data_IF_119090242794
#
_entry.id   IF_119090242794
#
_cell.length_a   1.000
_cell.length_b   1.000
_cell.length_c   1.000
_cell.angle_alpha   90.00
_cell.angle_beta   90.00
_cell.angle_gamma   90.00
#
_symmetry.space_group_name_H-M   'P 1'
#
loop_
_entity.id
_entity.type
_entity.pdbx_description
1 polymer ?
#
# COMPACT_ATOMS: atom_id res chain seq x y z
N UNK A 1 5.86 27.94 12.55
CA UNK A 1 6.85 28.22 11.35
C UNK A 1 7.79 26.89 12.50
N UNK A 2 7.68 25.99 12.17
CA UNK A 2 8.57 24.65 13.02
C UNK A 2 9.44 24.90 12.36
N UNK A 3 10.57 25.61 12.33
CA UNK A 3 12.17 25.46 11.57
C UNK A 3 12.93 24.47 12.23
N UNK A 4 12.08 23.16 11.28
CA UNK A 4 13.10 21.82 12.35
C UNK A 4 14.88 22.17 11.18
N UNK A 5 15.38 22.03 12.80
CA UNK A 5 16.76 22.53 12.43
C UNK A 5 17.76 21.48 11.26
N UNK A 6 17.20 20.19 11.19
CA UNK A 6 17.08 19.19 10.06
C UNK A 6 17.21 19.37 8.68
N UNK A 7 15.81 19.99 8.51
CA UNK A 7 15.32 20.42 7.83
C UNK A 7 16.39 21.49 7.19
N UNK A 8 16.50 22.88 7.95
CA UNK A 8 17.13 24.32 8.08
C UNK A 8 18.69 23.77 7.79
N UNK A 9 18.97 22.77 8.10
CA UNK A 9 20.87 22.48 8.16
C UNK A 9 21.33 21.64 6.71
N UNK A 10 20.08 20.93 6.40
CA UNK A 10 20.14 20.11 5.36
C UNK A 10 19.74 20.00 3.89
N UNK A 11 18.69 20.89 3.87
CA UNK A 11 17.38 20.65 3.01
C UNK A 11 16.55 19.41 3.01
N UNK A 12 16.82 19.13 3.81
CA UNK A 12 15.83 17.39 4.07
C UNK A 12 14.41 17.48 4.34
N UNK A 13 13.55 16.93 3.57
CA UNK A 13 12.22 17.10 4.15
C UNK A 13 11.94 15.52 5.51
N UNK A 14 11.61 15.91 6.48
CA UNK A 14 11.59 15.77 7.44
C UNK A 14 10.08 15.60 8.36
N UNK A 15 9.31 14.62 7.99
CA UNK A 15 8.26 14.34 8.79
C UNK A 15 7.76 13.92 10.13
N UNK A 16 7.05 14.52 10.49
CA UNK A 16 6.53 14.17 11.70
C UNK A 16 5.88 12.57 12.06
N UNK A 17 5.71 11.76 12.54
CA UNK A 17 5.37 10.26 13.05
C UNK A 17 4.27 10.59 13.64
N UNK A 18 3.08 9.99 13.92
CA UNK A 18 1.54 10.17 14.05
C UNK A 18 1.16 8.84 14.29
N UNK A 19 0.73 8.25 15.76
CA UNK A 19 -0.14 7.46 16.09
C UNK A 19 -1.15 7.44 16.25
N UNK A 20 -2.27 6.73 15.52
CA UNK A 20 -3.42 6.71 15.69
C UNK A 20 -3.56 4.83 16.34
N UNK A 21 -4.76 5.34 17.53
CA UNK A 21 -5.18 3.96 18.34
C UNK A 21 -6.47 4.11 17.97
N UNK A 22 -7.07 2.76 17.68
CA UNK A 22 -8.18 2.40 17.48
C UNK A 22 -8.31 1.04 18.52
N UNK A 23 -10.10 0.75 18.91
CA UNK A 23 -10.15 -0.07 19.02
C UNK A 23 -11.02 -1.23 17.88
N UNK A 24 -10.53 -2.31 17.14
CA UNK A 24 -11.12 -3.21 16.32
C UNK A 24 -11.57 -4.67 17.11
N UNK A 25 -13.20 -4.19 16.98
CA UNK A 25 -13.77 -5.59 17.26
C UNK A 25 -13.54 -6.53 15.79
N UNK A 26 -12.76 -7.89 16.84
CA UNK A 26 -13.10 -9.13 15.61
C UNK A 26 -14.16 -9.55 15.17
N UNK A 27 -14.39 -10.04 13.93
CA UNK A 27 -15.82 -9.92 13.39
C UNK A 27 -16.58 -11.30 14.22
N UNK A 28 -15.13 -12.08 13.81
CA UNK A 28 -15.31 -13.94 14.17
C UNK A 28 -15.87 -13.84 16.04
N UNK A 29 -14.92 -13.23 16.78
CA UNK A 29 -14.86 -13.35 18.29
C UNK A 29 -15.88 -12.87 18.50
N UNK A 30 -15.79 -11.22 18.14
CA UNK A 30 -16.66 -9.98 18.53
C UNK A 30 -15.95 -8.98 19.86
N UNK A 31 -14.31 -9.95 20.06
CA UNK A 31 -13.20 -9.54 21.41
C UNK A 31 -12.79 -7.84 20.76
N UNK A 32 -12.82 -7.12 21.18
CA UNK A 32 -12.62 -5.91 21.11
C UNK A 32 -10.62 -6.16 20.95
N UNK A 33 -9.67 -6.08 20.05
CA UNK A 33 -8.37 -6.13 19.53
C UNK A 33 -7.59 -4.49 19.55
N UNK A 34 -7.32 -3.72 20.65
CA UNK A 34 -6.61 -2.77 20.13
C UNK A 34 -5.33 -2.43 18.94
N UNK A 35 -5.63 -2.09 17.89
CA UNK A 35 -5.06 -1.80 16.84
C UNK A 35 -4.07 -0.36 16.95
N UNK A 36 -2.86 -0.31 16.99
CA UNK A 36 -1.93 0.87 16.62
C UNK A 36 -1.61 0.98 15.02
N UNK A 37 -1.60 2.02 14.75
CA UNK A 37 -1.41 2.59 13.12
C UNK A 37 -0.54 3.84 13.45
N UNK A 38 0.79 3.34 12.83
CA UNK A 38 1.65 4.79 12.80
C UNK A 38 1.87 5.47 11.52
N UNK A 39 1.81 5.97 11.48
CA UNK A 39 1.18 7.29 10.12
C UNK A 39 2.75 8.28 9.96
N UNK A 40 2.89 8.75 8.54
CA UNK A 40 3.47 10.51 8.55
C UNK A 40 2.59 11.61 8.83
N UNK A 41 3.17 12.68 8.99
CA UNK A 41 2.26 13.55 9.62
C UNK A 41 2.15 14.45 7.81
N UNK A 42 1.64 14.06 6.63
CA UNK A 42 1.34 14.51 5.69
C UNK A 42 0.62 15.38 5.09
N UNK A 43 0.41 16.61 6.24
CA UNK A 43 -0.31 17.58 6.01
C UNK A 43 0.45 18.72 5.52
N UNK A 44 -0.18 19.82 4.42
CA UNK A 44 0.43 21.18 3.64
C UNK A 44 1.73 21.55 4.20
N UNK A 45 1.54 21.73 5.26
CA UNK A 45 2.52 22.78 6.25
C UNK A 45 3.85 22.23 6.36
N UNK A 46 3.67 20.82 6.17
CA UNK A 46 5.08 19.39 6.39
C UNK A 46 5.91 19.73 5.10
N UNK A 47 4.80 19.71 3.96
CA UNK A 47 5.16 19.41 2.66
C UNK A 47 5.18 20.37 1.41
N UNK A 48 6.71 21.64 1.27
CA UNK A 48 6.44 22.78 0.74
C UNK A 48 7.12 22.36 -0.65
N UNK A 49 7.27 21.17 -0.86
CA UNK A 49 8.20 20.96 -1.89
C UNK A 49 6.73 19.54 -3.22
N UNK A 50 6.04 19.21 -2.50
CA UNK A 50 4.94 17.65 -3.20
C UNK A 50 4.31 18.66 -4.05
N UNK A 51 4.70 18.23 -5.66
CA UNK A 51 3.76 18.76 -6.41
C UNK A 51 2.66 17.69 -6.64
N UNK A 52 1.42 18.93 -6.28
CA UNK A 52 0.36 17.98 -6.55
C UNK A 52 -0.32 16.56 -7.67
N UNK A 53 0.34 17.40 -8.67
CA UNK A 53 0.23 16.14 -10.12
C UNK A 53 1.08 14.79 -9.61
N UNK A 54 2.20 14.91 -8.26
CA UNK A 54 2.67 13.76 -8.35
C UNK A 54 2.07 13.30 -7.44
N UNK A 55 0.99 13.01 -6.90
CA UNK A 55 0.39 12.46 -5.47
C UNK A 55 -1.35 12.13 -6.20
N UNK A 56 -1.52 11.97 -7.37
CA UNK A 56 -2.65 11.42 -7.75
C UNK A 56 -2.45 10.01 -8.17
N UNK A 57 -3.73 9.24 -7.68
CA UNK A 57 -3.36 7.83 -8.27
C UNK A 57 -5.09 7.60 -8.21
N UNK A 58 -5.33 6.45 -9.69
CA UNK A 58 -6.64 5.85 -9.77
C UNK A 58 -6.93 5.45 -8.83
N UNK A 59 -8.10 5.65 -8.06
CA UNK A 59 -9.32 4.58 -7.67
C UNK A 59 -10.17 3.95 -8.15
N UNK A 60 -10.73 3.23 -8.09
CA UNK A 60 -11.69 2.57 -8.85
C UNK A 60 -13.24 2.74 -8.03
N UNK A 61 -13.80 3.21 -9.60
CA UNK A 61 -15.00 3.41 -9.17
C UNK A 61 -16.61 2.88 -8.47
N UNK A 62 -16.71 3.00 -7.75
CA UNK A 62 -18.25 1.94 -7.27
C UNK A 62 -19.07 0.98 -8.23
N UNK A 63 -19.00 1.97 -9.54
CA UNK A 63 -19.84 1.01 -10.55
C UNK A 63 -19.42 -0.67 -10.94
N UNK A 64 -17.85 0.66 -10.92
CA UNK A 64 -17.00 -0.81 -12.12
C UNK A 64 -16.78 -2.00 -11.19
N UNK A 65 -17.17 -2.04 -9.43
CA UNK A 65 -16.80 -3.04 -8.96
C UNK A 65 -18.25 -3.69 -9.14
N UNK A 66 -19.44 -2.72 -9.37
CA UNK A 66 -20.60 -4.12 -9.74
C UNK A 66 -20.61 -4.41 -10.93
N UNK A 67 -19.80 -3.42 -11.96
CA UNK A 67 -19.69 -4.59 -13.15
C UNK A 67 -19.02 -5.52 -12.93
N UNK A 68 -18.01 -5.72 -12.50
CA UNK A 68 -16.95 -6.62 -12.20
C UNK A 68 -17.42 -7.91 -12.01
N UNK A 69 -18.45 -7.81 -10.51
CA UNK A 69 -19.14 -8.50 -9.52
C UNK A 69 -20.15 -9.45 -10.89
N UNK A 70 -20.42 -7.97 -11.57
CA UNK A 70 -21.73 -8.80 -12.71
C UNK A 70 -21.48 -9.62 -13.89
N UNK A 71 -20.24 -9.03 -14.35
CA UNK A 71 -19.55 -9.90 -15.64
C UNK A 71 -19.15 -11.55 -14.90
N UNK A 72 -18.42 -11.42 -13.64
CA UNK A 72 -18.19 -12.21 -12.76
C UNK A 72 -18.88 -13.66 -12.83
N UNK A 73 -20.08 -13.21 -12.27
CA UNK A 73 -21.45 -13.57 -11.90
C UNK A 73 -22.02 -14.20 -13.53
N UNK A 74 -22.24 -14.12 -14.48
CA UNK A 74 -22.42 -13.95 -15.63
C UNK A 74 -21.79 -14.63 -16.46
N UNK A 75 -20.30 -15.00 -16.40
CA UNK A 75 -19.42 -16.01 -16.74
C UNK A 75 -19.11 -16.94 -15.54
N UNK A 76 -19.96 -17.00 -15.18
CA UNK A 76 -19.64 -17.82 -13.82
C UNK A 76 -18.23 -18.14 -12.98
N UNK A 77 -17.51 -17.09 -13.21
CA UNK A 77 -15.95 -17.27 -12.58
C UNK A 77 -15.94 -17.20 -11.37
N UNK A 78 -15.27 -17.68 -11.00
CA UNK A 78 -15.10 -18.18 -9.23
C UNK A 78 -14.18 -16.83 -8.86
N UNK A 79 -14.37 -16.32 -7.85
CA UNK A 79 -13.97 -15.03 -7.43
C UNK A 79 -13.23 -14.90 -6.01
N UNK A 80 -12.14 -14.60 -5.83
CA UNK A 80 -11.07 -14.42 -4.40
C UNK A 80 -10.55 -13.06 -4.27
N UNK A 81 -10.92 -13.04 -2.76
CA UNK A 81 -10.36 -11.48 -2.38
C UNK A 81 -9.26 -11.61 -1.69
N UNK A 82 -8.10 -10.60 -1.98
CA UNK A 82 -7.22 -10.52 -0.60
C UNK A 82 -6.73 -9.45 -0.37
N UNK A 83 -5.70 -9.49 0.55
CA UNK A 83 -5.70 -7.85 1.16
C UNK A 83 -3.92 -7.83 1.22
N UNK A 84 -3.79 -6.84 0.94
CA UNK A 84 -2.33 -6.60 1.05
C UNK A 84 -1.66 -5.94 2.38
N UNK A 85 -1.20 -6.71 3.18
CA UNK A 85 -0.70 -6.03 4.62
C UNK A 85 0.23 -4.83 4.30
N UNK A 86 0.10 -3.66 4.65
CA UNK A 86 1.09 -2.84 4.97
C UNK A 86 1.19 -2.40 3.24
N UNK A 87 0.45 -2.51 2.26
CA UNK A 87 0.39 -2.21 0.53
C UNK A 87 1.77 -1.34 0.77
N UNK A 88 1.16 0.35 0.87
CA UNK A 88 2.84 0.90 0.62
C UNK A 88 3.80 0.94 0.85
N UNK A 89 4.45 0.24 2.21
CA UNK A 89 5.65 -0.66 2.76
C UNK A 89 6.08 -1.91 1.03
N UNK A 90 5.48 -1.85 0.70
CA UNK A 90 5.86 -3.09 -0.70
C UNK A 90 6.29 -2.01 -1.74
N UNK A 91 6.11 -0.90 -1.94
CA UNK A 91 6.64 0.23 -2.79
C UNK A 91 7.65 0.84 -2.37
N UNK A 92 9.03 1.14 -3.28
CA UNK A 92 9.91 1.68 -3.25
C UNK A 92 9.83 3.77 -2.46
N UNK A 93 10.89 3.97 -1.75
CA UNK A 93 10.35 5.43 -1.36
C UNK A 93 10.68 6.37 -2.21
N UNK A 94 9.93 7.52 -2.22
CA UNK A 94 9.96 8.38 -3.03
C UNK A 94 11.65 8.89 -3.74
N UNK A 95 11.53 9.75 -4.52
CA UNK A 95 12.78 9.62 -5.25
C UNK A 95 13.45 10.66 -5.01
N UNK A 96 12.59 11.96 -4.09
CA UNK A 96 13.19 12.55 -3.35
C UNK A 96 13.26 12.42 -1.82
N UNK A 97 14.94 12.27 -1.08
CA UNK A 97 14.90 11.68 0.08
C UNK A 97 13.74 12.23 1.22
N UNK A 98 13.41 12.03 2.28
CA UNK A 98 12.83 12.08 3.57
C UNK A 98 13.17 11.65 4.31
N UNK A 99 12.86 11.84 5.76
CA UNK A 99 13.38 11.11 7.15
C UNK A 99 12.26 11.08 7.92
N UNK A 100 12.23 10.52 9.22
CA UNK A 100 11.37 10.83 10.31
C UNK A 100 12.15 10.87 11.46
N UNK A 101 11.36 11.46 12.26
CA UNK A 101 11.67 11.78 13.76
C UNK A 101 10.63 11.25 14.61
N UNK A 102 11.38 9.81 15.14
CA UNK A 102 10.54 9.03 16.11
C UNK A 102 10.01 9.72 17.44
N UNK A 103 8.93 8.88 17.64
CA UNK A 103 8.25 9.82 19.20
C UNK A 103 9.03 9.29 20.06
N UNK A 104 8.51 10.16 21.54
CA UNK A 104 9.68 9.97 22.69
C UNK A 104 9.40 8.63 22.99
N UNK A 105 7.79 8.16 23.37
CA UNK A 105 7.64 6.76 23.25
C UNK A 105 8.19 5.43 22.72
N UNK A 106 8.17 5.94 21.32
CA UNK A 106 8.96 4.69 20.74
C UNK A 106 10.22 4.91 20.67
N UNK A 107 11.03 5.62 20.76
CA UNK A 107 12.14 5.66 21.21
C UNK A 107 12.69 5.22 22.43
N UNK A 108 11.73 5.52 23.27
CA UNK A 108 12.23 4.53 24.43
C UNK A 108 11.56 2.97 24.56
N UNK A 109 10.93 2.91 23.93
CA UNK A 109 10.43 1.51 23.50
C UNK A 109 11.39 0.89 22.87
N UNK A 110 11.59 1.37 21.36
CA UNK A 110 13.13 1.02 20.85
C UNK A 110 14.69 0.79 21.66
N UNK A 111 14.88 2.01 22.30
CA UNK A 111 15.85 1.66 23.46
C UNK A 111 15.82 0.11 24.37
N UNK A 112 14.49 0.27 24.91
CA UNK A 112 14.75 -0.97 25.55
C UNK A 112 14.37 -2.63 25.61
N UNK A 113 13.65 -2.74 24.11
CA UNK A 113 13.64 -4.17 23.39
C UNK A 113 14.83 -4.17 21.94
N UNK A 114 15.67 -3.35 21.70
CA UNK A 114 16.11 -3.19 20.39
C UNK A 114 17.69 -3.12 20.74
N UNK A 115 18.39 -2.97 22.27
CA UNK A 115 19.73 -2.84 22.16
C UNK A 115 20.52 -3.48 21.86
N UNK A 116 21.24 -3.42 20.62
CA UNK A 116 22.29 -2.11 20.96
C UNK A 116 22.17 -1.22 19.87
N UNK A 117 20.79 -1.15 19.09
CA UNK A 117 20.44 -0.28 18.24
C UNK A 117 20.11 1.39 18.30
N UNK A 118 21.09 1.93 19.40
CA UNK A 118 20.54 3.10 20.12
C UNK A 118 20.64 3.83 18.79
N UNK A 119 19.40 5.08 19.06
CA UNK A 119 19.16 5.95 17.89
C UNK A 119 19.73 7.27 18.88
N UNK A 120 20.64 7.55 18.36
CA UNK A 120 20.74 8.81 19.35
C UNK A 120 20.00 10.35 19.17
N UNK A 121 19.77 10.96 20.74
CA UNK A 121 18.85 12.30 20.44
C UNK A 121 19.74 12.63 19.42
N UNK A 122 18.57 13.57 18.56
CA UNK A 122 18.84 14.33 17.51
C UNK A 122 18.90 13.69 16.09
N UNK A 123 19.07 12.92 16.02
CA UNK A 123 19.06 11.69 14.87
C UNK A 123 17.58 11.58 14.12
N UNK A 124 17.73 11.37 12.71
CA UNK A 124 16.31 11.27 11.99
C UNK A 124 16.74 10.13 11.50
N UNK A 125 15.61 9.46 11.02
CA UNK A 125 15.92 8.10 10.17
C UNK A 125 15.26 7.80 8.87
N UNK A 126 15.97 7.83 7.77
CA UNK A 126 15.92 7.84 6.57
C UNK A 126 14.46 6.55 6.17
N UNK A 127 13.45 7.20 5.44
CA UNK A 127 12.72 6.11 5.08
C UNK A 127 12.83 5.36 3.61
N UNK A 128 13.26 4.24 3.41
CA UNK A 128 13.65 3.76 2.50
C UNK A 128 12.51 2.67 1.53
N UNK A 129 11.34 3.07 2.25
CA UNK A 129 10.06 2.37 1.61
C UNK A 129 8.44 3.73 1.52
N UNK A 130 7.78 3.47 0.90
CA UNK A 130 6.42 3.98 1.01
C UNK A 130 5.75 3.88 2.17
N UNK A 131 5.31 4.77 2.66
CA UNK A 131 4.84 4.58 4.09
C UNK A 131 3.59 5.61 4.41
N UNK A 132 2.58 4.52 4.58
CA UNK A 132 0.97 5.77 5.27
C UNK A 132 1.26 7.39 5.67
N UNK A 133 0.56 8.00 4.73
CA UNK A 133 0.90 9.10 5.32
C UNK A 133 1.76 10.24 4.70
N UNK A 134 2.60 9.35 3.93
CA UNK A 134 3.32 9.83 2.62
C UNK A 134 2.21 10.59 1.63
N UNK A 135 2.50 11.80 1.05
CA UNK A 135 1.29 12.35 -0.01
C UNK A 135 1.80 11.18 -0.93
N UNK A 136 3.03 10.54 -1.78
CA UNK A 136 2.80 10.33 -2.69
C UNK A 136 3.04 8.56 -2.91
N UNK A 137 3.04 8.24 -1.15
CA UNK A 137 2.50 6.68 -1.58
C UNK A 137 1.56 5.96 -2.04
N UNK A 138 0.27 6.46 -2.28
CA UNK A 138 -0.44 6.03 -3.06
C UNK A 138 -0.30 5.74 -4.54
N UNK A 139 0.13 6.79 -4.75
CA UNK A 139 0.75 6.76 -6.53
C UNK A 139 2.15 5.55 -6.74
N UNK A 140 2.63 5.63 -5.74
CA UNK A 140 3.93 4.88 -5.90
C UNK A 140 3.79 3.39 -5.64
N UNK A 141 3.04 2.90 -4.80
CA UNK A 141 2.34 1.64 -4.77
C UNK A 141 1.42 1.23 -6.15
N UNK A 142 0.78 2.20 -6.88
CA UNK A 142 0.00 2.17 -7.47
C UNK A 142 1.26 1.71 -8.96
N UNK A 143 2.07 2.37 -9.20
CA UNK A 143 2.98 2.27 -10.04
C UNK A 143 3.52 0.98 -9.54
N UNK A 144 3.89 0.43 -8.64
CA UNK A 144 4.70 -0.76 -8.03
C UNK A 144 3.86 -2.19 -8.57
N UNK A 145 2.33 -1.71 -8.29
CA UNK A 145 1.52 -3.23 -8.26
C UNK A 145 1.36 -2.87 -9.97
N UNK A 146 0.91 -1.84 -10.74
CA UNK A 146 0.56 -2.17 -12.04
C UNK A 146 1.95 -2.61 -12.80
N UNK A 147 3.29 -2.27 -12.38
CA UNK A 147 4.61 -3.01 -13.22
C UNK A 147 4.47 -3.97 -13.03
N UNK A 148 4.34 -4.32 -11.87
CA UNK A 148 4.44 -6.10 -11.31
C UNK A 148 3.22 -7.00 -12.19
N UNK A 149 2.10 -6.18 -12.14
CA UNK A 149 1.34 -7.33 -13.24
C UNK A 149 1.03 -6.69 -14.53
N UNK A 150 1.37 -6.25 -15.00
CA UNK A 150 2.22 -5.79 -16.44
C UNK A 150 2.63 -6.76 -17.04
N UNK A 151 4.47 -6.20 -16.11
CA UNK A 151 5.11 -6.62 -16.72
C UNK A 151 5.81 -8.15 -16.33
N UNK A 152 5.33 -8.62 -15.23
CA UNK A 152 5.79 -9.95 -14.75
C UNK A 152 5.05 -10.92 -14.80
N UNK A 153 3.34 -10.65 -14.66
CA UNK A 153 2.12 -11.11 -14.22
C UNK A 153 1.62 -11.34 -15.68
N UNK A 154 2.25 -10.28 -16.64
CA UNK A 154 1.38 -10.27 -18.14
C UNK A 154 -0.01 -9.71 -18.25
N UNK A 155 -0.41 -9.02 -17.34
CA UNK A 155 -1.91 -8.72 -17.70
C UNK A 155 -1.99 -7.15 -18.30
N UNK A 156 -3.15 -7.19 -18.84
CA UNK A 156 -2.88 -5.60 -19.56
C UNK A 156 -4.19 -5.04 -18.84
N UNK A 157 -4.13 -3.32 -18.47
CA UNK A 157 -4.99 -2.47 -18.01
C UNK A 157 -5.98 -2.39 -18.70
N UNK A 158 -7.35 -2.04 -18.33
CA UNK A 158 -8.55 -1.49 -19.70
C UNK A 158 -8.16 0.17 -19.72
N UNK A 159 -8.54 0.26 -20.78
CA UNK A 159 -8.49 1.41 -20.90
C UNK A 159 -9.50 2.65 -20.04
N UNK A 160 -10.29 2.41 -19.85
CA UNK A 160 -11.35 3.07 -18.87
C UNK A 160 -11.45 2.98 -17.43
N UNK A 161 -10.33 1.89 -16.92
CA UNK A 161 -10.79 1.95 -15.77
C UNK A 161 -9.19 1.23 -15.49
N UNK A 162 -8.16 1.83 -14.86
CA UNK A 162 -6.96 1.35 -14.97
C UNK A 162 -6.23 0.44 -13.66
N UNK A 163 -7.64 0.21 -13.16
CA UNK A 163 -7.24 -0.64 -11.41
C UNK A 163 -7.58 -1.90 -11.95
N UNK A 164 -8.62 -2.18 -13.21
CA UNK A 164 -9.08 -3.48 -13.49
C UNK A 164 -8.26 -3.58 -15.09
N UNK A 165 -7.71 -4.81 -14.84
CA UNK A 165 -6.68 -6.00 -15.69
C UNK A 165 -7.56 -7.31 -15.93
N UNK A 166 -7.40 -7.22 -16.92
CA UNK A 166 -7.15 -8.66 -17.74
C UNK A 166 -6.25 -9.43 -18.46
N UNK A 167 -6.01 -10.74 -18.79
CA UNK A 167 -5.40 -11.56 -18.93
C UNK A 167 -6.19 -12.53 -19.94
N UNK A 168 -5.82 -12.76 -20.85
CA UNK A 168 -6.26 -14.06 -21.66
C UNK A 168 -5.24 -15.14 -21.48
N UNK A 169 -5.13 -15.99 -21.63
CA UNK A 169 -4.57 -17.38 -21.43
C UNK A 169 -4.51 -17.77 -23.48
N UNK A 170 -3.59 -19.19 -23.34
CA UNK A 170 -3.73 -19.82 -24.84
C UNK A 170 -5.06 -20.16 -25.23
N UNK A 171 -6.23 -20.68 -24.52
CA UNK A 171 -7.24 -21.44 -24.51
C UNK A 171 -8.39 -20.22 -24.84
N UNK A 172 -7.64 -18.75 -24.35
CA UNK A 172 -8.93 -17.61 -24.67
C UNK A 172 -9.56 -17.28 -23.49
N UNK A 173 -9.62 -18.14 -22.26
CA UNK A 173 -9.85 -18.05 -21.40
C UNK A 173 -9.73 -16.68 -20.72
N UNK A 174 -10.11 -15.87 -20.00
CA UNK A 174 -10.40 -14.65 -19.42
C UNK A 174 -9.73 -14.87 -17.69
N UNK A 175 -8.60 -14.36 -17.09
CA UNK A 175 -8.24 -14.07 -15.74
C UNK A 175 -8.86 -12.35 -15.48
N UNK A 176 -9.48 -12.03 -14.62
CA UNK A 176 -9.66 -10.44 -14.01
C UNK A 176 -9.33 -10.15 -12.81
N UNK A 177 -8.38 -9.13 -12.30
CA UNK A 177 -7.80 -8.47 -11.42
C UNK A 177 -8.29 -7.33 -11.25
N UNK A 178 -9.55 -7.12 -9.80
CA UNK A 178 -9.81 -5.43 -9.66
C UNK A 178 -8.80 -5.63 -8.73
N UNK A 179 -8.37 -3.82 -8.81
CA UNK A 179 -7.60 -3.57 -7.34
C UNK A 179 -7.68 -2.06 -6.74
N UNK A 180 -7.83 -1.88 -5.27
CA UNK A 180 -8.28 -1.15 -4.72
C UNK A 180 -7.55 -0.88 -3.59
N UNK A 181 -6.28 0.17 -3.68
CA UNK A 181 -5.72 0.70 -2.41
C UNK A 181 -4.47 -0.83 -2.20
N UNK A 182 -5.28 -1.61 -1.10
CA UNK A 182 -4.59 -2.92 -0.64
C UNK A 182 -5.61 -4.04 -1.27
N UNK A 183 -6.67 -4.12 -1.77
CA UNK A 183 -7.99 -4.94 -1.94
C UNK A 183 -7.62 -5.20 -3.45
N UNK A 184 -7.41 -6.78 -3.23
CA UNK A 184 -7.83 -7.18 -4.73
C UNK A 184 -8.97 -8.08 -4.77
N UNK A 185 -9.46 -8.09 -6.49
CA UNK A 185 -10.66 -9.11 -6.22
C UNK A 185 -9.99 -9.72 -7.65
N UNK A 186 -9.92 -11.16 -7.43
CA UNK A 186 -9.43 -11.70 -8.73
C UNK A 186 -10.96 -12.63 -9.06
N UNK A 187 -11.07 -12.66 -10.57
CA UNK A 187 -12.33 -13.63 -10.81
C UNK A 187 -11.66 -14.49 -12.19
N UNK A 188 -11.88 -15.48 -12.01
CA UNK A 188 -11.20 -16.60 -13.29
C UNK A 188 -12.86 -17.96 -13.44
N UNK A 189 -12.75 -18.24 -14.38
CA UNK A 189 -13.34 -19.63 -14.64
C UNK A 189 -13.02 -21.06 -13.73
N UNK A 190 -11.44 -21.08 -13.70
CA UNK A 190 -10.93 -22.17 -13.15
C UNK A 190 -10.82 -21.18 -11.75
N UNK A 191 -11.16 -22.20 -10.45
CA UNK A 191 -10.82 -21.83 -9.12
C UNK A 191 -8.76 -22.29 -8.82
N UNK A 192 -8.36 -23.13 -9.51
CA UNK A 192 -6.90 -23.28 -9.67
C UNK A 192 -5.94 -22.54 -10.03
N UNK A 193 -6.72 -21.60 -10.81
CA UNK A 193 -5.97 -20.62 -11.74
C UNK A 193 -6.14 -19.28 -10.69
N UNK A 194 -7.49 -18.88 -10.21
CA UNK A 194 -7.20 -18.22 -9.33
C UNK A 194 -6.20 -18.26 -8.25
N UNK A 195 -6.13 -19.45 -7.42
CA UNK A 195 -5.11 -20.07 -6.53
C UNK A 195 -3.34 -19.88 -7.20
N UNK A 196 -3.60 -19.98 -8.41
CA UNK A 196 -1.72 -19.93 -8.97
C UNK A 196 -1.78 -18.63 -8.85
N UNK A 197 -2.26 -17.55 -9.33
CA UNK A 197 -2.33 -16.24 -9.84
C UNK A 197 -1.98 -15.45 -8.24
N UNK A 198 -2.72 -15.45 -7.38
CA UNK A 198 -3.06 -15.21 -5.82
C UNK A 198 -1.37 -16.14 -5.50
N UNK A 199 -0.84 -16.56 -5.42
CA UNK A 199 0.41 -17.65 -4.94
C UNK A 199 1.61 -16.50 -6.03
N UNK A 200 1.49 -16.29 -7.44
CA UNK A 200 2.26 -15.41 -8.06
C UNK A 200 2.05 -14.07 -7.73
N UNK A 201 1.31 -13.78 -6.92
CA UNK A 201 1.15 -12.02 -6.33
C UNK A 201 2.40 -12.67 -4.95
N UNK A 202 1.51 -13.32 -4.52
CA UNK A 202 2.22 -13.49 -2.89
C UNK A 202 3.83 -13.53 -2.85
N UNK A 203 4.54 -14.10 -3.75
CA UNK A 203 5.67 -14.59 -4.24
C UNK A 203 6.33 -13.24 -4.55
N UNK A 204 5.95 -11.99 -5.02
CA UNK A 204 6.08 -10.75 -5.72
C UNK A 204 6.12 -10.19 -3.95
N UNK A 205 5.34 -10.20 -3.41
CA UNK A 205 5.10 -9.72 -2.03
C UNK A 205 5.96 -9.69 -0.53
N UNK A 206 6.62 -8.93 -0.14
CA UNK A 206 7.45 -8.77 0.63
C UNK A 206 6.46 -9.35 2.58
N UNK A 207 5.60 -8.71 2.35
CA UNK A 207 4.35 -9.15 3.43
C UNK A 207 2.90 -10.18 2.77
N UNK A 208 2.86 -10.65 3.51
CA UNK A 208 2.31 -11.44 3.01
C UNK A 208 0.57 -11.67 2.98
N UNK A 209 -0.70 -11.87 1.85
CA UNK A 209 -1.80 -12.05 1.24
C UNK A 209 -2.25 -12.34 2.42
N UNK A 210 -3.52 -11.69 2.86
CA UNK A 210 -4.36 -12.59 3.72
C UNK A 210 -5.69 -12.41 2.76
N UNK A 211 -6.24 -14.09 2.77
CA UNK A 211 -7.80 -13.98 2.43
C UNK A 211 -8.71 -13.66 2.93
#
# INVERSE_FOLDING_TARGET
>A
MFNDPVQAKYGMTVLPWVWTYLQKANPLTGIDAPKARGTFNGWPRYREAVILSETYTACVEQPIHWLTWAISAAMNFYCKGYDVWNAFAEAPAPVDPFFMILDTQFSQWWEEELKPLLIPDGHVIPILKALQGHPESPRLWDKHISKMLINELGFKATIQEPCLYYKRDENGEVSLILWQVDNFLEANKDNKECDRIGAMIQERMINPLNN
#
